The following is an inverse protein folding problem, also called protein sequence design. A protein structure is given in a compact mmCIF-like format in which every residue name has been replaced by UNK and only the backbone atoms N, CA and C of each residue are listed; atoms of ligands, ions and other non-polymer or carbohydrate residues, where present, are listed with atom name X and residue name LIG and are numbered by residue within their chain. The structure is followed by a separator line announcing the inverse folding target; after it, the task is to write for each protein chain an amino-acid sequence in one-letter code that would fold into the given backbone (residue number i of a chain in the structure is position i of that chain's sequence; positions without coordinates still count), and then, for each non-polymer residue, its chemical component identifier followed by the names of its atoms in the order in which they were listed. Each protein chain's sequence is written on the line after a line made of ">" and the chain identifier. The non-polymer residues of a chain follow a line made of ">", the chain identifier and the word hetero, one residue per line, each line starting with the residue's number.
data_IF_643920674665
#
_entry.id   IF_643920674665
#
_cell.length_a   1.000
_cell.length_b   1.000
_cell.length_c   1.000
_cell.angle_alpha   90.00
_cell.angle_beta   90.00
_cell.angle_gamma   90.00
#
_symmetry.space_group_name_H-M   'P 1'
#
loop_
_entity.id
_entity.type
_entity.pdbx_description
1 polymer ?
#
# COMPACT_ATOMS: atom_id res chain seq x y z
N UNK A 1 57.40 -28.01 -40.74
CA UNK A 1 56.08 -27.69 -41.76
C UNK A 1 55.55 -26.79 -41.27
N UNK A 2 55.57 -25.49 -41.36
CA UNK A 2 54.05 -24.29 -41.09
C UNK A 2 53.37 -24.42 -42.17
N UNK A 3 51.77 -24.59 -41.98
CA UNK A 3 51.35 -23.05 -41.63
C UNK A 3 49.81 -22.71 -41.05
N UNK A 4 49.54 -21.61 -40.40
CA UNK A 4 48.62 -21.12 -39.84
C UNK A 4 47.14 -21.40 -40.44
N UNK A 5 46.16 -20.56 -40.34
CA UNK A 5 45.10 -19.70 -39.53
C UNK A 5 44.02 -20.09 -40.05
N UNK A 6 42.46 -19.42 -39.17
CA UNK A 6 41.19 -18.80 -39.44
C UNK A 6 40.18 -19.93 -39.09
N UNK A 7 39.36 -19.75 -38.63
CA UNK A 7 38.18 -18.80 -38.05
C UNK A 7 37.03 -20.06 -37.43
N UNK A 8 36.02 -19.30 -36.41
CA UNK A 8 35.36 -17.78 -36.35
C UNK A 8 34.29 -17.87 -35.26
N UNK A 9 34.08 -17.24 -34.61
CA UNK A 9 32.86 -16.48 -34.20
C UNK A 9 32.05 -17.40 -33.33
N UNK A 10 31.22 -16.90 -31.96
CA UNK A 10 31.39 -15.75 -32.03
C UNK A 10 30.83 -15.85 -30.21
N UNK A 11 31.32 -14.96 -29.40
CA UNK A 11 30.73 -13.53 -29.28
C UNK A 11 29.62 -13.30 -28.48
N UNK A 12 29.71 -14.04 -27.04
CA UNK A 12 28.74 -12.41 -26.20
C UNK A 12 29.14 -13.07 -24.70
N UNK A 13 29.83 -12.80 -23.83
CA UNK A 13 29.87 -11.54 -23.14
C UNK A 13 28.81 -10.85 -22.54
N UNK A 14 28.95 -10.89 -21.02
CA UNK A 14 28.60 -10.41 -20.02
C UNK A 14 27.67 -10.84 -18.96
N UNK A 15 28.44 -11.44 -17.83
CA UNK A 15 28.39 -11.32 -16.55
C UNK A 15 28.55 -10.37 -15.86
N UNK A 16 27.25 -9.72 -14.61
CA UNK A 16 27.28 -8.98 -14.08
C UNK A 16 26.20 -8.25 -13.69
N UNK A 17 25.25 -7.49 -13.30
CA UNK A 17 24.27 -6.87 -12.92
C UNK A 17 23.41 -7.20 -11.95
N UNK A 18 23.41 -7.00 -10.31
CA UNK A 18 22.19 -6.27 -9.42
C UNK A 18 20.90 -7.31 -9.68
N UNK A 19 21.22 -8.18 -8.26
CA UNK A 19 20.17 -9.22 -7.53
C UNK A 19 19.30 -8.21 -6.98
N UNK A 20 17.89 -8.49 -7.79
CA UNK A 20 16.76 -8.19 -7.44
C UNK A 20 16.31 -9.09 -6.31
N UNK A 21 16.18 -8.31 -4.82
CA UNK A 21 15.99 -8.63 -3.87
C UNK A 21 14.14 -8.42 -4.09
N UNK A 22 13.84 -9.56 -3.78
CA UNK A 22 12.49 -9.96 -3.18
C UNK A 22 12.10 -9.72 -2.38
N UNK A 23 11.47 -8.60 -1.76
CA UNK A 23 11.45 -8.00 -0.33
C UNK A 23 10.04 -8.76 0.00
N UNK A 24 10.84 -9.65 0.66
CA UNK A 24 10.42 -10.91 1.76
C UNK A 24 10.60 -10.03 3.28
N UNK A 25 9.51 -9.06 3.14
CA UNK A 25 9.34 -8.26 4.13
C UNK A 25 7.84 -7.93 4.72
N UNK A 26 7.10 -8.68 4.56
CA UNK A 26 5.72 -8.92 4.90
C UNK A 26 5.06 -10.09 6.14
N UNK A 27 5.73 -10.71 6.97
CA UNK A 27 5.86 -11.75 8.13
C UNK A 27 6.06 -11.31 9.28
N UNK A 28 6.79 -10.37 9.50
CA UNK A 28 6.52 -9.71 10.64
C UNK A 28 5.80 -8.39 11.39
N UNK A 29 5.25 -7.50 10.34
CA UNK A 29 4.43 -6.65 9.90
C UNK A 29 3.01 -7.53 10.44
N UNK A 30 2.64 -8.88 10.25
CA UNK A 30 2.18 -9.48 10.51
C UNK A 30 1.66 -10.42 11.96
N UNK A 31 3.21 -10.63 12.61
CA UNK A 31 2.53 -11.02 14.05
C UNK A 31 2.79 -9.86 15.33
N UNK A 32 2.92 -9.09 14.90
CA UNK A 32 2.55 -7.73 15.76
C UNK A 32 1.53 -7.16 15.77
N UNK A 33 0.16 -7.91 14.84
CA UNK A 33 -0.81 -7.63 14.74
C UNK A 33 -1.45 -8.26 15.67
N UNK A 34 -1.49 -8.02 17.11
CA UNK A 34 -2.61 -9.58 18.07
C UNK A 34 -3.98 -8.59 17.46
N UNK A 35 -5.06 -9.25 16.87
CA UNK A 35 -6.37 -8.53 16.24
C UNK A 35 -6.79 -7.90 15.24
N UNK A 36 -7.54 -9.10 14.80
CA UNK A 36 -7.55 -8.31 13.13
C UNK A 36 -7.08 -8.74 12.04
N UNK A 37 -6.85 -9.87 11.30
CA UNK A 37 -6.47 -9.98 10.60
C UNK A 37 -7.70 -9.96 9.76
N UNK A 38 -7.64 -8.49 8.73
CA UNK A 38 -8.82 -9.01 7.92
C UNK A 38 -8.41 -9.68 6.35
N UNK A 39 -9.66 -10.44 6.16
CA UNK A 39 -9.34 -11.95 4.98
C UNK A 39 -9.28 -10.61 3.99
N UNK A 40 -7.98 -10.50 3.01
CA UNK A 40 -8.12 -9.92 1.75
C UNK A 40 -6.17 -9.20 1.64
N UNK A 41 -6.25 -9.56 0.46
CA UNK A 41 -5.16 -8.88 -0.08
C UNK A 41 -5.24 -7.09 0.33
N UNK A 42 -4.08 -6.23 0.95
CA UNK A 42 -3.83 -5.03 0.96
C UNK A 42 -3.92 -4.26 -0.45
N UNK A 43 -4.55 -3.71 -1.09
CA UNK A 43 -4.32 -2.78 -2.02
C UNK A 43 -4.05 -1.54 -1.90
N UNK A 44 -3.44 -0.28 -2.39
CA UNK A 44 -3.02 1.00 -2.25
C UNK A 44 -4.32 1.85 -2.73
N UNK A 45 -4.57 3.28 -1.92
CA UNK A 45 -5.51 3.99 -2.65
C UNK A 45 -4.29 5.17 -3.15
N UNK A 46 -4.99 5.05 -4.28
CA UNK A 46 -4.68 6.33 -4.89
C UNK A 46 -4.82 7.65 -5.10
N UNK A 47 -5.05 8.18 -3.25
CA UNK A 47 -5.12 9.67 -3.31
C UNK A 47 -3.82 10.38 -2.69
N UNK A 48 -3.70 11.54 -2.87
CA UNK A 48 -2.75 12.48 -2.23
C UNK A 48 -3.13 13.11 -1.13
N UNK A 49 -2.40 13.30 -0.15
CA UNK A 49 -2.68 14.52 1.15
C UNK A 49 -2.00 15.47 0.82
N UNK A 50 -2.08 17.07 1.49
CA UNK A 50 -1.36 18.10 2.05
C UNK A 50 0.14 17.51 2.80
N UNK A 51 0.88 17.78 2.72
CA UNK A 51 2.04 18.30 3.75
C UNK A 51 1.59 18.18 4.90
N UNK A 52 1.07 19.09 5.21
CA UNK A 52 0.85 19.64 6.49
C UNK A 52 -0.65 18.63 6.91
N UNK A 53 -1.41 18.02 6.11
CA UNK A 53 -2.19 17.23 7.15
C UNK A 53 -1.09 15.89 7.35
N UNK A 54 -0.60 15.59 6.13
CA UNK A 54 0.67 14.35 6.97
C UNK A 54 0.76 14.35 7.85
N UNK A 55 2.23 15.21 8.09
CA UNK A 55 2.94 15.41 9.73
C UNK A 55 1.16 15.33 10.83
N UNK A 56 0.28 15.93 10.83
CA UNK A 56 -0.78 16.59 11.83
C UNK A 56 -1.84 14.89 11.72
N UNK A 57 -1.80 13.74 10.68
CA UNK A 57 -1.75 12.49 10.71
C UNK A 57 -0.47 11.90 11.35
N UNK A 58 0.86 11.59 11.54
CA UNK A 58 1.65 11.28 12.18
C UNK A 58 1.09 11.49 13.59
N UNK A 59 1.93 12.68 13.91
CA UNK A 59 1.80 13.69 15.02
C UNK A 59 0.30 12.60 16.25
N UNK A 60 -0.94 12.76 15.41
CA UNK A 60 -2.02 12.03 15.81
C UNK A 60 -1.56 11.07 16.36
N UNK A 61 -1.30 9.90 15.58
CA UNK A 61 -1.06 8.75 15.79
C UNK A 61 0.23 8.69 17.15
N UNK A 62 0.89 9.45 16.92
CA UNK A 62 1.85 9.41 18.19
C UNK A 62 1.26 9.80 19.26
N UNK A 63 0.40 10.90 19.31
CA UNK A 63 -0.27 11.38 20.44
C UNK A 63 -1.02 10.17 21.06
N UNK A 64 -2.02 9.29 20.17
CA UNK A 64 -3.39 8.43 20.51
C UNK A 64 -1.89 7.00 21.33
N UNK A 65 -0.95 6.72 20.57
CA UNK A 65 -0.19 5.47 21.62
C UNK A 65 0.40 5.93 22.26
N UNK A 66 0.72 7.11 22.81
CA UNK A 66 1.27 7.95 24.33
C UNK A 66 -0.06 8.22 25.42
N UNK A 67 -1.39 8.32 24.75
CA UNK A 67 -2.26 8.46 25.87
C UNK A 67 -2.86 7.42 26.61
N UNK A 68 -2.35 6.89 28.06
CA UNK A 68 -2.77 6.14 28.67
C UNK A 68 -4.34 6.28 28.85
N UNK A 69 -5.53 6.95 28.40
CA UNK A 69 -6.93 7.15 28.51
C UNK A 69 -7.23 6.25 26.95
N UNK A 70 -6.67 6.06 25.96
CA UNK A 70 -6.75 5.72 24.62
C UNK A 70 -6.83 3.71 25.28
N UNK A 71 -7.79 3.12 25.30
CA UNK A 71 -8.50 1.62 25.32
C UNK A 71 -7.59 1.31 24.40
N UNK A 72 -7.27 1.59 22.77
CA UNK A 72 -7.20 0.66 21.77
C UNK A 72 -6.44 1.48 20.71
N UNK A 73 -5.20 1.95 21.26
CA UNK A 73 -4.18 2.66 20.39
C UNK A 73 -4.52 2.20 18.97
N UNK A 74 -4.06 3.50 17.86
CA UNK A 74 -3.66 2.56 16.44
C UNK A 74 -2.49 2.16 16.94
N UNK A 75 -2.03 0.63 15.83
CA UNK A 75 -1.46 0.64 15.85
C UNK A 75 0.02 0.87 14.79
N UNK A 76 -0.59 1.45 13.86
CA UNK A 76 0.15 2.05 12.70
C UNK A 76 -0.99 3.50 12.24
N UNK A 77 0.10 4.28 11.33
CA UNK A 77 -0.59 5.53 10.82
C UNK A 77 -1.19 4.55 9.92
N UNK A 78 -1.05 3.68 9.17
CA UNK A 78 -1.69 2.99 8.35
C UNK A 78 -3.20 2.36 8.90
N UNK A 79 -3.10 1.94 9.49
CA UNK A 79 -4.23 1.19 10.35
C UNK A 79 -4.90 2.57 11.10
N UNK A 80 -4.71 3.30 11.14
CA UNK A 80 -5.52 4.77 11.57
C UNK A 80 -6.17 5.48 10.39
N UNK A 81 -5.33 5.36 8.98
CA UNK A 81 -5.74 5.85 8.01
C UNK A 81 -7.26 4.81 7.45
N UNK A 82 -6.64 3.65 7.83
CA UNK A 82 -7.66 2.49 7.39
C UNK A 82 -9.36 2.82 7.78
N UNK A 83 -9.27 2.88 9.30
CA UNK A 83 -10.42 2.93 10.40
C UNK A 83 -10.97 4.38 10.08
N UNK A 84 -9.91 5.03 9.81
CA UNK A 84 -10.94 6.83 9.72
C UNK A 84 -11.83 6.48 8.10
N UNK A 85 -10.98 5.82 7.03
CA UNK A 85 -11.73 5.65 5.55
C UNK A 85 -12.95 4.97 5.72
N UNK A 86 -12.82 3.77 6.66
CA UNK A 86 -13.85 2.97 6.50
C UNK A 86 -15.07 3.46 7.54
N UNK A 87 -14.30 4.14 8.55
CA UNK A 87 -16.18 5.07 8.81
C UNK A 87 -16.82 5.91 7.99
N UNK A 88 -15.75 6.77 7.59
CA UNK A 88 -16.33 7.22 6.89
C UNK A 88 -16.89 6.88 5.52
N UNK A 89 -16.56 5.81 5.08
CA UNK A 89 -17.55 5.32 4.00
C UNK A 89 -18.92 4.26 4.41
N UNK A 90 -18.85 3.88 5.59
CA UNK A 90 -20.13 3.77 6.24
C UNK A 90 -21.11 4.62 6.72
N UNK A 91 -20.23 5.68 7.45
CA UNK A 91 -21.56 7.35 6.98
C UNK A 91 -21.96 7.39 6.06
N UNK A 92 -21.19 7.86 4.69
CA UNK A 92 -21.60 7.89 3.39
C UNK A 92 -22.88 6.99 3.36
N UNK A 93 -22.54 5.32 3.27
CA UNK A 93 -23.56 4.44 3.25
C UNK A 93 -24.87 4.71 4.12
N UNK A 94 -25.09 5.29 5.38
CA UNK A 94 -25.98 5.39 6.09
C UNK A 94 -26.08 6.76 5.72
N UNK A 95 -26.18 7.68 5.12
CA UNK A 95 -26.58 8.78 4.28
C UNK A 95 -27.11 8.77 3.50
N UNK A 96 -26.55 8.38 2.34
CA UNK A 96 -26.77 7.94 0.82
C UNK A 96 -27.14 6.77 0.37
N UNK A 97 -27.39 5.86 1.01
CA UNK A 97 -27.71 4.50 0.10
C UNK A 97 -28.35 3.40 1.20
N UNK A 98 -29.04 4.38 2.18
CA UNK A 98 -29.88 3.41 3.67
C UNK A 98 -29.28 2.74 4.44
N UNK A 99 -28.15 2.45 4.39
CA UNK A 99 -27.21 1.75 5.29
C UNK A 99 -26.22 0.96 4.48
N UNK A 100 -26.86 0.44 3.18
CA UNK A 100 -26.43 -0.45 2.16
C UNK A 100 -24.84 -0.19 1.77
N UNK A 101 -23.85 -1.30 1.37
CA UNK A 101 -22.60 -0.73 0.64
C UNK A 101 -23.16 -0.30 -0.91
N UNK A 102 -22.36 0.40 -1.49
CA UNK A 102 -22.64 1.13 -2.60
C UNK A 102 -22.40 -0.35 -3.83
N UNK A 103 -23.03 -0.32 -5.00
CA UNK A 103 -22.67 -1.29 -5.66
C UNK A 103 -20.96 -1.47 -6.05
N UNK A 104 -20.64 -2.06 -6.45
CA UNK A 104 -19.46 -2.25 -7.47
C UNK A 104 -19.64 -1.73 -8.88
N UNK A 105 -18.29 -0.32 -8.77
CA UNK A 105 -18.14 -0.73 -10.13
C UNK A 105 -18.42 -1.50 -11.03
N UNK A 106 -18.94 -1.00 -12.15
CA UNK A 106 -19.15 -2.23 -13.49
C UNK A 106 -17.79 -2.21 -14.45
N UNK A 107 -17.04 -1.27 -14.44
CA UNK A 107 -16.08 -0.89 -14.48
C UNK A 107 -14.52 -1.22 -13.77
N UNK A 108 -13.48 -1.70 -13.60
CA UNK A 108 -12.43 -1.34 -12.86
C UNK A 108 -11.95 -0.27 -13.24
N UNK A 109 -11.65 0.55 -14.47
CA UNK A 109 -11.30 1.25 -15.07
C UNK A 109 -11.48 2.57 -14.34
N UNK A 110 -12.92 2.57 -14.27
CA UNK A 110 -13.42 4.06 -14.26
C UNK A 110 -12.22 4.72 -13.00
N UNK A 111 -12.34 6.00 -13.68
CA UNK A 111 -11.21 7.13 -12.82
C UNK A 111 -11.94 7.22 -11.85
N UNK A 112 -11.29 6.93 -10.73
CA UNK A 112 -11.99 7.56 -8.83
C UNK A 112 -11.42 9.47 -8.70
N UNK A 113 -11.00 9.86 -9.65
CA UNK A 113 -10.38 11.16 -9.02
C UNK A 113 -11.14 12.24 -10.23
N UNK A 114 -10.60 13.53 -10.28
CA UNK A 114 -11.46 14.70 -11.16
C UNK A 114 -11.06 13.99 -12.73
N UNK A 115 -12.42 14.74 -13.71
CA UNK A 115 -11.86 14.66 -14.89
C UNK A 115 -10.50 14.75 -15.27
N UNK A 116 -9.76 14.01 -16.34
CA UNK A 116 -8.83 14.58 -16.40
C UNK A 116 -9.38 15.80 -17.75
N UNK A 117 -9.32 17.31 -16.76
CA UNK A 117 -9.50 18.17 -17.70
C UNK A 117 -8.39 18.33 -18.68
#
# INVERSE_FOLDING_TARGET
>A
MSPKPFGDKDADSSGGGAGGRTTGGSSILGKLIGGQQVPGGKSKVPAYVTNDLLERLRDTVVALQRNPDVEIPPVSLSAFVEAAIALAVEEAEEQHNGGRRFPSRPNAKLKTGPPVG
#
